data_IF_311971263462
#
_entry.id   IF_311971263462
#
_cell.length_a   1.000
_cell.length_b   1.000
_cell.length_c   1.000
_cell.angle_alpha   90.00
_cell.angle_beta   90.00
_cell.angle_gamma   90.00
#
_symmetry.space_group_name_H-M   'P 1'
#
loop_
_entity.id
_entity.type
_entity.pdbx_description
1 polymer ?
#
# COMPACT_ATOMS: atom_id res chain seq x y z
N UNK A 1 18.78 11.19 -11.46
CA UNK A 1 19.02 9.93 -11.03
C UNK A 1 17.93 8.61 -11.13
N UNK A 2 17.87 7.87 -11.86
CA UNK A 2 16.65 6.77 -11.95
C UNK A 2 16.93 5.95 -10.43
N UNK A 3 17.82 5.95 -9.73
CA UNK A 3 17.86 5.61 -8.21
C UNK A 3 16.98 6.04 -7.44
N UNK A 4 17.21 7.28 -7.07
CA UNK A 4 16.78 8.42 -6.72
C UNK A 4 14.97 8.52 -7.23
N UNK A 5 14.54 7.90 -8.12
CA UNK A 5 13.12 8.48 -8.63
C UNK A 5 12.97 6.84 -8.31
N UNK A 6 13.51 6.07 -8.23
CA UNK A 6 12.74 4.59 -7.89
C UNK A 6 13.00 4.48 -6.32
N UNK A 7 14.06 5.30 -5.08
CA UNK A 7 13.82 5.62 -4.13
C UNK A 7 12.62 6.03 -3.75
N UNK A 8 11.94 7.30 -4.10
CA UNK A 8 11.15 8.54 -4.07
C UNK A 8 9.57 7.45 -4.39
N UNK A 9 9.68 6.63 -5.35
CA UNK A 9 8.86 5.86 -5.30
C UNK A 9 8.35 4.61 -4.50
N UNK A 10 9.38 3.96 -4.30
CA UNK A 10 9.39 2.91 -2.96
C UNK A 10 9.18 3.54 -1.93
N UNK A 11 9.15 4.70 -1.79
CA UNK A 11 8.86 5.10 -0.45
C UNK A 11 7.08 5.75 -0.55
N UNK A 12 6.65 5.96 -1.53
CA UNK A 12 5.39 6.73 -2.00
C UNK A 12 4.82 5.45 -2.31
N UNK A 13 5.05 4.18 -2.31
CA UNK A 13 3.92 3.22 -2.63
C UNK A 13 3.64 2.24 -1.60
N UNK A 14 4.41 2.96 -0.54
CA UNK A 14 4.01 1.77 0.93
C UNK A 14 3.15 2.92 2.05
N UNK A 15 2.98 4.12 1.67
CA UNK A 15 2.52 5.03 2.14
C UNK A 15 0.54 4.84 2.36
N UNK A 16 -0.10 4.39 1.70
CA UNK A 16 -1.21 4.27 1.01
C UNK A 16 -1.55 2.97 0.96
N UNK A 17 -0.95 1.65 0.31
CA UNK A 17 -1.28 0.31 0.08
C UNK A 17 -2.23 -0.32 0.72
N UNK A 18 -1.79 -0.20 1.87
CA UNK A 18 -2.39 -1.44 3.16
C UNK A 18 -4.18 -0.64 3.55
N UNK A 19 -3.91 0.55 2.72
CA UNK A 19 -5.55 1.47 3.41
C UNK A 19 -6.29 0.82 2.48
N UNK A 20 -6.00 0.12 1.84
CA UNK A 20 -7.20 -0.59 0.89
C UNK A 20 -7.58 -1.67 1.19
N UNK A 21 -6.74 -2.35 1.54
CA UNK A 21 -7.57 -3.69 2.47
C UNK A 21 -9.06 -3.38 3.89
N UNK A 22 -8.73 -1.72 4.28
CA UNK A 22 -9.29 -1.56 5.38
C UNK A 22 -10.31 -0.82 4.71
N UNK A 23 -10.59 -0.51 3.29
CA UNK A 23 -12.13 0.53 3.12
C UNK A 23 -13.36 -0.09 2.64
N UNK A 24 -12.92 -1.91 2.83
CA UNK A 24 -14.37 -2.51 2.72
C UNK A 24 -15.02 -2.78 4.28
N UNK A 25 -13.96 -2.64 5.44
CA UNK A 25 -14.76 -2.67 6.46
C UNK A 25 -14.92 -1.03 7.32
N UNK A 26 -14.92 0.16 6.64
CA UNK A 26 -15.14 1.33 7.10
C UNK A 26 -14.14 1.85 8.07
N UNK A 27 -12.95 1.26 7.58
CA UNK A 27 -12.05 1.70 8.87
C UNK A 27 -10.82 2.37 8.57
N UNK A 28 -10.20 2.75 8.76
CA UNK A 28 -8.80 3.81 8.16
C UNK A 28 -7.61 3.91 9.46
N UNK A 29 -6.31 4.34 9.64
CA UNK A 29 -5.45 4.04 9.83
C UNK A 29 -5.77 5.18 10.98
N UNK A 30 -6.79 6.12 11.08
CA UNK A 30 -7.35 7.04 12.01
C UNK A 30 -8.25 6.18 13.06
N UNK A 31 -8.67 4.84 12.66
CA UNK A 31 -9.68 4.64 13.56
C UNK A 31 -9.39 3.80 15.10
N UNK A 32 -10.29 4.28 15.76
CA UNK A 32 -9.17 4.07 17.49
C UNK A 32 -9.30 2.38 17.50
N UNK A 33 -8.25 2.11 18.30
CA UNK A 33 -8.19 0.40 18.60
C UNK A 33 -6.96 -0.06 17.57
N UNK A 34 -6.94 0.57 16.30
CA UNK A 34 -6.63 -0.26 15.22
C UNK A 34 -4.80 -0.32 15.61
N UNK A 35 -5.11 -1.81 15.24
CA UNK A 35 -3.43 -2.30 15.55
C UNK A 35 -2.78 -1.86 14.19
N UNK A 36 -2.33 -1.43 13.57
CA UNK A 36 -2.28 -1.61 11.68
C UNK A 36 -0.22 -1.84 11.78
N UNK A 37 0.60 -2.47 11.21
CA UNK A 37 1.56 -2.36 10.45
C UNK A 37 1.80 -3.25 9.25
N UNK A 38 2.85 -2.73 8.82
CA UNK A 38 3.19 -3.19 7.17
C UNK A 38 4.29 -4.43 7.63
N UNK A 39 3.59 -6.17 7.08
CA UNK A 39 4.23 -7.39 7.19
C UNK A 39 5.44 -7.37 6.80
N UNK A 40 5.00 -7.25 5.07
CA UNK A 40 6.44 -7.48 4.29
C UNK A 40 5.96 -5.97 3.45
N UNK A 41 6.34 -6.05 2.16
CA UNK A 41 6.31 -5.43 1.24
C UNK A 41 7.07 -5.88 0.04
N UNK A 42 6.89 -6.07 -1.12
CA UNK A 42 7.83 -6.26 -2.33
C UNK A 42 7.23 -5.26 -3.64
N UNK A 43 7.95 -4.38 -4.42
CA UNK A 43 7.77 -4.09 -5.36
C UNK A 43 8.90 -4.24 -6.68
N UNK A 44 8.34 -4.58 -8.08
CA UNK A 44 9.10 -4.52 -8.90
C UNK A 44 9.19 -3.82 -9.88
N UNK A 45 9.85 -3.26 -10.70
CA UNK A 45 10.21 -2.01 -11.43
C UNK A 45 10.44 -2.11 -12.84
N UNK A 46 9.27 -2.56 -13.60
CA UNK A 46 9.80 -2.82 -14.95
C UNK A 46 9.89 -1.86 -16.36
N UNK A 47 10.17 -0.93 -15.59
CA UNK A 47 10.62 0.21 -16.68
C UNK A 47 11.03 1.91 -15.52
N UNK A 48 11.93 2.38 -16.38
CA UNK A 48 12.35 3.90 -16.03
C UNK A 48 11.05 4.47 -15.23
N UNK A 49 11.18 5.04 -14.19
CA UNK A 49 10.28 5.87 -13.79
C UNK A 49 10.87 7.15 -13.21
N UNK A 50 9.71 8.55 -13.77
CA UNK A 50 9.95 9.73 -13.24
C UNK A 50 9.13 9.46 -11.62
N UNK A 51 9.36 10.55 -10.65
CA UNK A 51 9.03 10.45 -9.38
C UNK A 51 8.49 11.84 -9.43
N UNK A 52 8.92 12.52 -10.59
CA UNK A 52 8.41 14.50 -10.49
C UNK A 52 7.37 14.44 -11.78
N UNK A 53 7.09 13.66 -12.02
CA UNK A 53 5.90 13.40 -13.10
C UNK A 53 4.55 12.51 -12.33
N UNK A 54 3.51 13.05 -12.96
CA UNK A 54 2.10 12.32 -12.64
C UNK A 54 2.14 10.51 -12.39
N UNK A 55 2.01 9.68 -11.45
CA UNK A 55 1.88 8.24 -11.67
C UNK A 55 0.49 7.90 -10.90
N UNK A 56 -0.34 6.86 -11.48
CA UNK A 56 -1.32 6.87 -10.97
C UNK A 56 -1.10 5.20 -10.37
N UNK A 57 -1.55 5.15 -8.99
CA UNK A 57 -1.72 3.83 -8.43
C UNK A 57 -2.69 3.64 -7.98
N UNK A 58 -2.81 2.18 -8.95
CA UNK A 58 -4.33 1.40 -9.17
C UNK A 58 -4.04 0.09 -8.19
N UNK A 59 -4.97 0.81 -7.16
CA UNK A 59 -4.58 -0.38 -6.03
C UNK A 59 -6.26 -1.08 -5.52
N UNK A 60 -5.96 -2.69 -5.46
CA UNK A 60 -7.21 -3.40 -4.94
C UNK A 60 -6.85 -4.29 -3.99
N UNK A 61 -7.64 -4.78 -3.05
CA UNK A 61 -7.12 -6.07 -2.03
C UNK A 61 -8.08 -7.05 -1.98
N UNK A 62 -7.40 -8.41 -2.20
CA UNK A 62 -7.63 -8.97 -2.46
C UNK A 62 -8.55 -10.02 -1.67
N UNK A 63 -8.36 -10.27 -0.53
CA UNK A 63 -8.49 -10.77 0.67
C UNK A 63 -8.31 -10.68 2.24
N UNK A 64 -8.75 -10.05 2.95
CA UNK A 64 -8.61 -9.75 4.16
C UNK A 64 -8.89 -11.02 5.31
N UNK A 65 -8.14 -11.45 6.42
CA UNK A 65 -8.13 -13.00 6.97
C UNK A 65 -7.51 -12.82 8.15
N UNK A 66 -8.07 -13.21 9.03
CA UNK A 66 -7.07 -13.39 10.63
C UNK A 66 -6.71 -12.18 10.82
N UNK A 67 -6.94 -11.27 11.04
CA UNK A 67 -6.49 -9.55 11.03
C UNK A 67 -5.33 -9.24 9.93
N UNK A 68 -5.16 -9.99 9.37
CA UNK A 68 -4.31 -9.09 7.42
C UNK A 68 -5.37 -8.81 6.75
N UNK A 69 -4.55 -8.07 6.11
CA UNK A 69 -5.16 -7.62 4.41
C UNK A 69 -4.22 -7.85 3.14
N UNK A 70 -4.17 -8.64 2.32
CA UNK A 70 -3.48 -8.88 1.11
C UNK A 70 -3.62 -7.86 0.08
N UNK A 71 -2.79 -6.72 -0.44
CA UNK A 71 -3.02 -6.07 -0.97
C UNK A 71 -2.06 -6.10 -2.24
N UNK A 72 -2.41 -5.53 -3.41
CA UNK A 72 -1.94 -4.93 -4.75
C UNK A 72 -2.11 -4.05 -5.47
N UNK A 73 -0.97 -3.25 -6.04
CA UNK A 73 -0.42 -2.12 -6.71
C UNK A 73 0.10 -1.94 -8.20
N UNK A 74 -0.58 -1.76 -8.69
CA UNK A 74 0.00 -1.38 -10.37
C UNK A 74 0.18 0.51 -10.47
N UNK A 75 0.98 0.83 -10.82
CA UNK A 75 1.88 2.02 -11.22
C UNK A 75 1.74 2.51 -12.58
N UNK A 76 0.97 3.45 -12.88
CA UNK A 76 1.27 3.59 -15.07
C UNK A 76 1.29 5.01 -14.76
N UNK A 77 2.72 5.15 -15.54
CA UNK A 77 2.86 6.20 -16.07
C UNK A 77 2.90 6.68 -16.94
N UNK A 78 2.18 7.71 -18.22
CA UNK A 78 1.73 7.76 -19.85
C UNK A 78 1.29 6.68 -20.38
N UNK A 79 0.27 6.29 -19.48
CA UNK A 79 -0.45 4.87 -19.92
C UNK A 79 0.46 3.62 -19.78
N UNK A 80 1.61 3.58 -19.29
CA UNK A 80 2.70 2.18 -19.46
C UNK A 80 2.66 1.56 -17.97
N UNK A 81 2.74 0.34 -17.84
CA UNK A 81 2.49 -0.24 -15.89
C UNK A 81 4.20 0.44 -16.35
N UNK A 82 4.61 0.99 -15.16
CA UNK A 82 6.01 0.82 -14.75
C UNK A 82 6.50 0.36 -13.33
N UNK A 83 5.71 0.12 -12.71
CA UNK A 83 6.07 -0.83 -11.44
C UNK A 83 4.68 -1.45 -11.14
N UNK A 84 4.85 -2.74 -10.17
CA UNK A 84 3.93 -3.18 -9.19
C UNK A 84 4.03 -3.67 -8.02
N UNK A 85 3.15 -3.65 -7.08
CA UNK A 85 3.58 -4.21 -5.92
C UNK A 85 2.45 -4.95 -4.96
N UNK A 86 3.16 -5.45 -4.01
CA UNK A 86 2.78 -6.50 -3.12
C UNK A 86 2.19 -6.34 -1.80
N UNK A 87 2.06 -6.40 -0.70
CA UNK A 87 1.95 -5.84 0.63
C UNK A 87 0.83 -6.72 1.07
N UNK A 88 1.19 -7.66 2.21
CA UNK A 88 0.52 -8.18 3.37
C UNK A 88 0.73 -7.05 4.88
N UNK A 89 -0.62 -6.24 5.14
CA UNK A 89 -0.59 -5.79 6.96
C UNK A 89 -1.21 -6.32 7.34
N UNK A 90 -0.99 -5.82 8.43
CA UNK A 90 -1.75 -6.43 9.99
C UNK A 90 -2.45 -5.32 10.46
N UNK A 91 -4.03 -6.20 10.16
CA UNK A 91 -5.23 -4.83 10.90
C UNK A 91 -6.41 -5.15 11.57
N UNK A 92 -5.53 -5.42 12.87
CA UNK A 92 -5.98 -5.67 13.72
C UNK A 92 -6.70 -4.47 15.35
N UNK A 93 -8.45 -4.73 14.68
CA UNK A 93 -8.96 -4.13 15.44
C UNK A 93 -8.78 -4.69 17.02
N UNK A 94 -8.32 -3.96 18.48
CA UNK A 94 -7.89 -4.48 19.45
C UNK A 94 -9.62 -3.60 20.70
N UNK A 95 -9.80 -4.62 21.45
CA UNK A 95 -10.85 -4.38 22.14
C UNK A 95 -10.10 -2.80 23.28
N UNK A 96 -10.94 -1.68 23.68
CA UNK A 96 -10.45 -0.57 24.46
C UNK A 96 -10.78 -1.26 25.49
N UNK A 97 -9.47 -1.45 26.29
CA UNK A 97 -9.47 -1.46 27.74
C UNK A 97 -10.01 -0.77 28.78
N UNK A 98 -11.15 -0.48 29.56
CA UNK A 98 -11.74 0.30 30.07
C UNK A 98 -10.55 0.53 31.44
N UNK A 99 -10.35 1.93 30.80
CA UNK A 99 -9.30 2.28 31.51
C UNK A 99 -9.90 2.51 32.67
#
# INVERSE_FOLDING_TARGET
>A
DQSLHQAIVAFSSDFALMGTALMPHGISFMTPNLQAASLDHTLYFHKPVRADEWLLHDMDASVTSNARGLNFGRMWQNGQLVASTVQEGLMRLRETEER
#
